data_IF_007605145809
#
_entry.id   IF_007605145809
#
_cell.length_a   1.000
_cell.length_b   1.000
_cell.length_c   1.000
_cell.angle_alpha   90.00
_cell.angle_beta   90.00
_cell.angle_gamma   90.00
#
_symmetry.space_group_name_H-M   'P 1'
#
loop_
_entity.id
_entity.type
_entity.pdbx_description
1 polymer ?
#
# COMPACT_ATOMS: atom_id res chain seq x y z
N UNK A 1 -33.24 -34.14 -28.40
CA UNK A 1 -34.69 -34.03 -28.41
C UNK A 1 -36.11 -33.90 -29.78
N UNK A 2 -35.37 -32.96 -30.94
CA UNK A 2 -36.30 -32.92 -31.68
C UNK A 2 -36.53 -34.60 -32.29
N UNK A 3 -34.98 -35.64 -32.18
CA UNK A 3 -35.55 -36.59 -33.04
C UNK A 3 -36.22 -37.52 -32.60
N UNK A 4 -36.51 -37.18 -31.14
CA UNK A 4 -36.98 -38.33 -30.72
C UNK A 4 -38.90 -37.62 -31.06
N UNK A 5 -39.18 -36.78 -30.82
CA UNK A 5 -40.31 -36.30 -31.02
C UNK A 5 -40.65 -36.62 -32.73
N UNK A 6 -39.86 -36.53 -33.56
CA UNK A 6 -40.07 -37.01 -34.89
C UNK A 6 -40.28 -38.32 -35.29
N UNK A 7 -39.42 -39.06 -34.19
CA UNK A 7 -40.03 -40.79 -34.20
C UNK A 7 -41.09 -41.18 -33.68
N UNK A 8 -41.52 -40.55 -32.64
CA UNK A 8 -42.97 -40.64 -31.81
C UNK A 8 -44.19 -40.00 -33.03
N UNK A 9 -44.46 -39.37 -33.45
CA UNK A 9 -44.84 -38.66 -34.28
C UNK A 9 -44.86 -39.22 -35.95
N UNK A 10 -44.03 -40.40 -36.53
CA UNK A 10 -44.02 -41.36 -37.64
C UNK A 10 -44.74 -42.91 -37.04
N UNK A 11 -44.70 -42.83 -35.50
CA UNK A 11 -45.39 -44.54 -35.43
C UNK A 11 -46.91 -43.90 -35.28
N UNK A 12 -47.24 -43.18 -34.85
CA UNK A 12 -48.57 -42.95 -34.22
C UNK A 12 -49.38 -42.25 -35.71
N UNK A 13 -49.22 -41.31 -36.74
CA UNK A 13 -49.78 -40.43 -37.44
C UNK A 13 -49.03 -39.96 -38.90
N UNK A 14 -49.70 -39.36 -39.91
CA UNK A 14 -49.31 -39.58 -40.93
C UNK A 14 -48.09 -38.34 -41.26
N UNK A 15 -47.33 -38.47 -42.08
CA UNK A 15 -46.32 -37.60 -42.25
C UNK A 15 -46.23 -35.96 -42.33
N UNK A 16 -47.35 -35.57 -42.03
CA UNK A 16 -47.82 -34.28 -41.23
C UNK A 16 -47.50 -33.85 -40.08
N UNK A 17 -47.90 -34.94 -38.74
CA UNK A 17 -47.84 -35.12 -37.94
C UNK A 17 -46.57 -35.24 -37.43
N UNK A 18 -45.71 -35.51 -38.04
CA UNK A 18 -43.98 -35.88 -37.90
C UNK A 18 -43.49 -34.54 -37.85
N UNK A 19 -43.83 -34.00 -38.60
CA UNK A 19 -43.14 -32.47 -39.05
C UNK A 19 -43.65 -31.51 -37.83
N UNK A 20 -44.65 -31.67 -37.43
CA UNK A 20 -45.05 -30.57 -36.16
C UNK A 20 -44.53 -31.31 -35.02
N UNK A 21 -43.98 -32.55 -34.45
CA UNK A 21 -43.42 -32.40 -33.42
C UNK A 21 -41.87 -32.59 -33.76
N UNK A 22 -41.59 -32.50 -34.80
CA UNK A 22 -40.28 -32.09 -35.14
C UNK A 22 -40.09 -29.99 -34.69
N UNK A 23 -41.19 -29.92 -34.71
CA UNK A 23 -41.20 -27.87 -34.76
C UNK A 23 -41.08 -27.79 -33.62
N UNK A 24 -42.46 -28.88 -33.02
CA UNK A 24 -42.75 -28.16 -31.50
C UNK A 24 -41.53 -28.71 -30.64
N UNK A 25 -40.74 -29.88 -31.02
CA UNK A 25 -39.56 -29.89 -29.98
C UNK A 25 -38.28 -29.41 -30.25
N UNK A 26 -38.02 -28.90 -30.93
CA UNK A 26 -37.41 -27.40 -31.86
C UNK A 26 -37.58 -26.30 -30.95
N UNK A 27 -39.04 -25.55 -30.95
CA UNK A 27 -39.58 -24.73 -30.37
C UNK A 27 -38.96 -24.84 -28.75
N UNK A 28 -39.46 -26.09 -28.01
CA UNK A 28 -38.80 -26.02 -26.67
C UNK A 28 -37.86 -25.93 -26.18
N UNK A 29 -37.04 -26.81 -27.12
CA UNK A 29 -34.92 -26.68 -26.60
C UNK A 29 -34.76 -25.52 -26.90
N UNK A 30 -35.35 -24.42 -27.83
CA UNK A 30 -34.97 -23.09 -28.18
C UNK A 30 -35.47 -22.42 -26.85
N UNK A 31 -36.45 -22.33 -26.29
CA UNK A 31 -36.69 -21.62 -25.12
C UNK A 31 -36.48 -21.98 -23.93
N UNK A 32 -35.83 -23.34 -23.97
CA UNK A 32 -35.11 -23.93 -22.70
C UNK A 32 -33.99 -23.34 -22.74
N UNK A 33 -33.11 -23.26 -24.13
CA UNK A 33 -32.01 -22.59 -24.15
C UNK A 33 -31.62 -21.54 -23.32
N UNK A 34 -32.98 -20.50 -24.55
CA UNK A 34 -33.11 -18.62 -24.10
C UNK A 34 -33.16 -18.29 -23.00
N UNK A 35 -33.92 -19.32 -22.38
CA UNK A 35 -33.72 -19.62 -20.46
C UNK A 35 -33.05 -19.46 -20.11
N UNK A 36 -31.97 -20.47 -20.00
CA UNK A 36 -30.13 -20.99 -19.48
C UNK A 36 -30.22 -19.43 -19.68
N UNK A 37 -29.72 -19.12 -21.06
CA UNK A 37 -29.25 -17.82 -21.34
C UNK A 37 -29.68 -16.44 -20.66
N UNK A 38 -30.98 -16.08 -20.51
CA UNK A 38 -31.16 -14.71 -19.38
C UNK A 38 -31.03 -15.39 -17.93
N UNK A 39 -31.02 -16.99 -17.44
CA UNK A 39 -30.63 -16.25 -16.19
C UNK A 39 -29.50 -16.32 -16.00
N UNK A 40 -28.35 -16.97 -16.80
CA UNK A 40 -26.95 -16.57 -16.87
C UNK A 40 -26.62 -15.31 -17.14
N UNK A 41 -27.24 -14.84 -18.18
CA UNK A 41 -26.94 -12.91 -17.98
C UNK A 41 -27.78 -12.29 -16.93
N UNK A 42 -28.70 -12.49 -16.51
CA UNK A 42 -29.23 -11.90 -15.01
C UNK A 42 -28.56 -12.43 -14.12
N UNK A 43 -28.27 -13.78 -13.70
CA UNK A 43 -27.27 -13.78 -12.42
C UNK A 43 -25.45 -13.06 -13.04
N UNK A 44 -24.50 -12.70 -13.96
CA UNK A 44 -23.36 -12.19 -14.31
C UNK A 44 -23.92 -11.01 -13.72
N UNK A 45 -25.40 -9.81 -14.32
CA UNK A 45 -25.26 -8.74 -13.97
C UNK A 45 -26.06 -8.26 -12.28
N UNK A 46 -26.52 -9.15 -11.84
CA UNK A 46 -26.63 -9.16 -10.31
C UNK A 46 -25.76 -9.53 -9.18
N UNK A 47 -24.79 -10.41 -9.96
CA UNK A 47 -23.70 -11.12 -9.00
C UNK A 47 -22.82 -11.97 -9.54
N UNK A 48 -21.61 -11.48 -9.90
CA UNK A 48 -21.16 -12.40 -11.31
C UNK A 48 -20.30 -13.73 -10.08
N UNK A 49 -19.92 -13.33 -9.15
CA UNK A 49 -19.08 -14.88 -8.20
C UNK A 49 -20.55 -15.98 -7.66
N UNK A 50 -22.08 -15.64 -8.22
CA UNK A 50 -22.82 -16.58 -7.71
C UNK A 50 -23.38 -17.32 -9.19
N UNK A 51 -22.88 -17.47 -9.97
CA UNK A 51 -22.77 -18.22 -11.26
C UNK A 51 -23.59 -19.75 -10.90
N UNK A 52 -24.41 -20.36 -11.66
CA UNK A 52 -24.75 -21.68 -10.87
C UNK A 52 -24.26 -22.65 -11.40
N UNK A 53 -23.66 -23.61 -10.87
CA UNK A 53 -22.70 -24.80 -10.93
C UNK A 53 -23.03 -25.71 -11.90
N UNK A 54 -24.63 -25.57 -12.16
CA UNK A 54 -24.75 -26.63 -13.44
C UNK A 54 -25.60 -26.36 -14.68
N UNK A 55 -24.73 -26.17 -15.37
CA UNK A 55 -25.13 -26.10 -16.33
C UNK A 55 -24.80 -27.16 -17.46
N UNK A 56 -25.72 -28.02 -18.23
CA UNK A 56 -25.46 -28.57 -19.16
C UNK A 56 -25.11 -28.00 -20.50
N UNK A 57 -24.30 -28.65 -21.11
CA UNK A 57 -23.86 -28.14 -22.68
C UNK A 57 -22.85 -27.25 -22.42
N UNK A 58 -22.69 -26.08 -23.72
CA UNK A 58 -21.99 -25.03 -24.08
C UNK A 58 -21.72 -23.76 -22.95
N UNK A 59 -23.22 -23.41 -22.07
CA UNK A 59 -23.62 -22.00 -21.62
C UNK A 59 -22.72 -22.96 -20.17
N UNK A 60 -22.76 -23.82 -19.92
CA UNK A 60 -22.26 -24.48 -18.54
C UNK A 60 -20.29 -24.52 -18.63
N UNK A 61 -19.82 -24.67 -19.58
CA UNK A 61 -18.38 -24.37 -20.14
C UNK A 61 -18.42 -23.29 -20.12
N UNK A 62 -18.81 -22.49 -20.84
CA UNK A 62 -18.80 -20.82 -20.78
C UNK A 62 -18.88 -20.50 -19.58
N UNK A 63 -19.75 -20.25 -17.99
CA UNK A 63 -20.13 -20.14 -17.01
C UNK A 63 -19.04 -20.69 -16.28
N UNK A 64 -18.13 -21.99 -16.62
CA UNK A 64 -16.91 -22.38 -15.61
C UNK A 64 -15.95 -21.81 -15.69
N UNK A 65 -15.48 -21.29 -17.52
CA UNK A 65 -14.37 -20.39 -17.94
C UNK A 65 -14.91 -19.11 -17.47
N UNK A 66 -15.51 -18.58 -17.25
CA UNK A 66 -15.92 -17.14 -16.94
C UNK A 66 -15.30 -17.04 -15.34
N UNK A 67 -15.86 -18.16 -14.37
CA UNK A 67 -15.73 -18.30 -13.20
C UNK A 67 -14.21 -18.55 -12.56
N UNK A 68 -13.23 -19.22 -13.93
CA UNK A 68 -11.90 -19.03 -13.47
C UNK A 68 -11.38 -18.29 -13.48
N UNK A 69 -11.72 -17.34 -14.80
CA UNK A 69 -11.22 -16.21 -15.15
C UNK A 69 -11.03 -15.42 -14.03
N UNK A 70 -12.57 -14.98 -13.76
CA UNK A 70 -13.03 -13.69 -12.32
C UNK A 70 -12.22 -14.28 -11.24
N UNK A 71 -12.34 -15.49 -10.53
CA UNK A 71 -11.07 -16.01 -8.92
C UNK A 71 -10.06 -15.87 -9.70
N UNK A 72 -9.49 -16.11 -10.50
CA UNK A 72 -7.61 -15.60 -10.97
C UNK A 72 -7.67 -14.54 -10.71
N UNK A 73 -8.42 -13.57 -11.16
CA UNK A 73 -8.55 -11.79 -11.26
C UNK A 73 -8.68 -11.65 -9.51
N UNK A 74 -9.36 -12.24 -8.80
CA UNK A 74 -9.82 -12.23 -7.52
C UNK A 74 -8.15 -12.41 -6.56
N UNK A 75 -8.19 -12.92 -6.98
CA UNK A 75 -6.69 -13.51 -6.39
C UNK A 75 -5.55 -12.88 -6.60
N UNK A 76 -5.28 -12.27 -7.60
CA UNK A 76 -4.20 -11.42 -8.45
C UNK A 76 -4.54 -10.04 -7.59
N UNK A 77 -5.92 -9.62 -7.28
CA UNK A 77 -6.06 -8.28 -6.72
C UNK A 77 -5.71 -8.46 -5.07
N UNK A 78 -6.14 -9.67 -4.37
CA UNK A 78 -5.65 -9.83 -3.46
C UNK A 78 -3.76 -9.93 -3.38
N UNK A 79 -3.65 -10.55 -4.06
CA UNK A 79 -1.96 -10.87 -3.64
C UNK A 79 -1.43 -9.54 -3.97
N UNK A 80 -2.01 -8.60 -4.88
CA UNK A 80 -1.44 -7.19 -4.52
C UNK A 80 -2.04 -6.10 -3.65
N UNK A 81 -2.77 -6.78 -3.07
CA UNK A 81 -3.28 -5.91 -1.73
C UNK A 81 -2.65 -6.17 -0.41
N UNK A 82 -2.33 -7.39 -0.76
CA UNK A 82 -1.94 -7.90 0.60
C UNK A 82 -0.26 -7.70 0.63
N UNK A 83 0.44 -7.83 -0.35
CA UNK A 83 2.21 -6.67 -0.62
C UNK A 83 1.79 -5.60 -0.37
N UNK A 84 0.79 -5.06 -0.64
CA UNK A 84 0.80 -3.70 -0.37
C UNK A 84 1.01 -3.46 1.27
N UNK A 85 -0.25 -4.11 1.99
CA UNK A 85 -0.20 -3.90 3.07
C UNK A 85 0.98 -4.42 3.61
N UNK A 86 1.98 -5.06 3.51
CA UNK A 86 2.96 -6.23 4.04
C UNK A 86 4.14 -4.34 4.11
N UNK A 87 4.10 -4.15 2.65
CA UNK A 87 5.28 -3.36 2.48
C UNK A 87 4.64 -2.11 3.39
N UNK A 88 3.70 -1.24 3.27
CA UNK A 88 3.17 -0.38 4.79
C UNK A 88 3.25 -0.66 5.84
N UNK A 89 3.27 -2.07 6.03
CA UNK A 89 3.53 -2.37 7.41
C UNK A 89 5.57 -2.53 7.88
N UNK A 90 6.17 -2.83 7.10
CA UNK A 90 7.30 -2.77 7.19
C UNK A 90 7.82 -0.93 7.13
N UNK A 91 7.17 -0.56 6.06
CA UNK A 91 7.24 1.13 6.44
C UNK A 91 6.98 1.55 8.26
N UNK A 92 6.26 1.25 8.65
CA UNK A 92 5.57 1.58 9.70
C UNK A 92 6.32 0.95 10.84
N UNK A 93 6.93 -0.09 10.61
CA UNK A 93 7.95 -0.98 11.96
C UNK A 93 8.99 -0.26 11.36
N UNK A 94 9.38 0.58 10.72
CA UNK A 94 10.95 1.13 10.13
C UNK A 94 10.92 2.30 11.34
N UNK A 95 12.77 1.83 12.35
CA UNK A 95 12.87 2.86 13.14
C UNK A 95 13.48 4.49 12.76
N UNK A 96 13.13 4.21 11.49
CA UNK A 96 13.47 6.11 10.92
C UNK A 96 12.33 6.71 10.46
N UNK A 97 12.25 7.65 10.66
CA UNK A 97 10.92 8.35 10.47
C UNK A 97 10.79 8.69 8.70
N UNK A 98 9.80 8.67 8.30
CA UNK A 98 9.79 8.73 6.82
C UNK A 98 8.14 9.26 6.46
N UNK A 99 8.70 10.79 5.97
CA UNK A 99 7.11 11.36 5.84
C UNK A 99 6.96 11.72 4.49
N UNK A 100 5.90 11.68 3.56
CA UNK A 100 5.58 12.28 2.42
C UNK A 100 5.19 13.21 2.17
N UNK A 101 5.87 14.43 1.28
CA UNK A 101 5.30 15.58 1.34
C UNK A 101 5.00 16.07 -0.35
N UNK A 102 3.87 16.69 -0.63
CA UNK A 102 3.36 17.41 -1.80
C UNK A 102 4.78 18.60 -2.37
N UNK A 103 4.59 18.79 -3.68
CA UNK A 103 5.06 19.94 -4.14
C UNK A 103 4.89 21.30 -3.49
N UNK A 104 3.95 21.86 -3.04
CA UNK A 104 3.89 22.60 -1.86
C UNK A 104 4.41 22.74 -0.28
N UNK A 105 4.80 21.33 -0.28
CA UNK A 105 5.37 20.97 1.53
C UNK A 105 4.39 20.61 2.34
N UNK A 106 2.93 20.24 2.03
CA UNK A 106 1.97 19.69 2.91
C UNK A 106 2.20 18.12 3.02
N UNK A 107 2.34 17.57 3.97
CA UNK A 107 1.96 16.43 4.92
C UNK A 107 0.97 15.35 3.45
N UNK A 108 1.53 14.75 3.05
CA UNK A 108 0.66 13.45 2.14
C UNK A 108 0.54 12.21 3.28
N UNK A 109 1.80 11.60 3.88
CA UNK A 109 1.81 10.65 4.61
C UNK A 109 3.10 11.07 5.88
N UNK A 110 2.98 10.03 6.63
CA UNK A 110 3.82 9.43 8.13
C UNK A 110 3.71 8.43 8.34
N UNK A 111 4.53 7.65 8.70
CA UNK A 111 4.69 6.57 9.51
C UNK A 111 4.88 7.25 10.50
N UNK A 112 4.81 5.83 12.22
CA UNK A 112 4.76 6.04 13.32
C UNK A 112 5.47 6.79 13.92
N UNK A 113 6.68 6.32 13.84
CA UNK A 113 8.48 6.76 13.90
C UNK A 113 8.31 8.03 13.88
N UNK A 114 7.95 8.59 12.64
CA UNK A 114 8.13 10.36 11.99
C UNK A 114 7.12 11.11 13.08
N UNK A 115 5.96 10.24 13.25
CA UNK A 115 4.90 11.16 13.99
C UNK A 115 5.33 11.28 15.12
N UNK A 116 5.99 10.47 16.23
CA UNK A 116 6.85 10.13 17.44
C UNK A 116 7.93 11.54 17.38
N UNK A 117 8.85 11.25 16.31
CA UNK A 117 10.31 12.27 16.01
C UNK A 117 9.52 14.01 16.02
N UNK A 118 8.78 13.68 15.29
CA UNK A 118 8.47 15.51 14.64
C UNK A 118 7.38 16.11 15.69
N UNK A 119 6.68 14.96 16.55
CA UNK A 119 5.62 15.68 17.15
C UNK A 119 4.46 15.83 15.94
N UNK A 120 4.11 15.48 15.53
CA UNK A 120 2.82 15.41 14.25
C UNK A 120 2.07 14.37 14.35
N UNK A 121 0.94 14.36 14.33
CA UNK A 121 0.12 14.31 14.22
C UNK A 121 -0.39 13.48 12.85
N UNK A 122 -0.29 11.65 12.60
CA UNK A 122 -0.25 11.12 11.36
C UNK A 122 -2.11 11.37 10.79
N UNK A 123 -2.99 11.57 11.50
CA UNK A 123 -4.50 11.84 11.07
C UNK A 123 -5.25 13.12 10.93
N UNK A 124 -4.30 14.10 11.65
CA UNK A 124 -4.72 15.02 11.79
C UNK A 124 -3.97 16.24 11.18
N UNK A 125 -2.83 16.31 11.08
CA UNK A 125 -1.63 16.96 10.40
C UNK A 125 -1.80 16.69 8.83
N UNK A 126 -2.34 15.45 8.01
CA UNK A 126 -2.65 15.89 6.85
C UNK A 126 -3.15 16.81 5.68
N UNK A 127 -2.24 16.82 5.17
CA UNK A 127 -2.40 18.23 4.15
C UNK A 127 -1.91 19.63 5.02
N UNK A 128 -1.16 19.75 6.49
CA UNK A 128 -0.39 20.64 6.90
C UNK A 128 0.57 20.69 6.64
N UNK A 129 1.28 22.15 6.43
CA UNK A 129 2.60 22.37 5.98
C UNK A 129 3.80 21.81 7.06
N UNK A 130 4.62 21.00 6.65
CA UNK A 130 5.49 20.35 7.77
C UNK A 130 6.26 20.88 8.17
N UNK A 131 6.69 22.42 7.42
CA UNK A 131 7.24 23.64 8.02
C UNK A 131 6.48 24.28 9.24
N UNK A 132 5.66 24.11 9.44
CA UNK A 132 4.21 24.94 10.14
C UNK A 132 4.58 23.74 11.96
N UNK A 133 5.05 22.92 11.98
CA UNK A 133 5.16 21.64 12.60
C UNK A 133 6.35 21.34 13.43
N UNK A 134 7.24 21.43 12.25
CA UNK A 134 8.73 20.87 12.70
C UNK A 134 9.22 21.91 13.89
N UNK A 135 8.83 23.32 13.24
CA UNK A 135 9.16 24.66 14.51
C UNK A 135 10.60 24.83 13.93
N UNK A 136 11.67 23.70 13.61
CA UNK A 136 13.12 24.29 13.61
C UNK A 136 13.34 25.12 12.41
N UNK A 137 14.35 26.21 13.02
CA UNK A 137 14.54 26.91 12.10
C UNK A 137 15.33 26.56 10.64
N UNK A 138 16.42 25.48 10.80
CA UNK A 138 16.87 24.75 10.48
C UNK A 138 16.73 23.99 9.23
N UNK A 139 16.07 23.28 9.86
CA UNK A 139 14.90 22.16 9.16
C UNK A 139 13.71 22.82 7.98
N UNK A 140 13.27 24.09 8.54
CA UNK A 140 12.39 25.36 7.44
C UNK A 140 13.38 25.83 6.33
N UNK A 141 14.57 25.96 6.59
CA UNK A 141 15.80 26.95 5.68
C UNK A 141 16.13 25.65 4.67
N UNK A 142 16.36 24.27 4.98
CA UNK A 142 16.55 23.53 4.30
C UNK A 142 15.64 22.83 3.54
N UNK A 143 14.25 22.96 3.82
CA UNK A 143 13.01 22.50 3.02
C UNK A 143 13.03 23.63 1.88
N UNK A 144 13.22 25.06 2.11
CA UNK A 144 13.13 26.47 1.04
C UNK A 144 14.26 25.93 0.33
N UNK A 145 15.22 25.77 0.54
CA UNK A 145 16.89 25.71 -0.09
C UNK A 145 16.72 24.61 -1.53
N UNK A 146 16.06 23.63 -1.47
CA UNK A 146 15.82 22.92 -2.57
C UNK A 146 17.32 22.25 -3.10
N UNK A 147 17.95 22.44 -1.72
CA UNK A 147 19.47 21.33 -2.21
C UNK A 147 19.65 20.32 -0.44
N UNK A 148 19.47 19.15 -1.21
CA UNK A 148 19.30 18.33 -0.33
C UNK A 148 20.44 17.48 -0.59
N UNK A 149 21.42 18.01 -0.50
CA UNK A 149 22.97 17.28 -1.19
C UNK A 149 23.59 16.59 0.51
N UNK A 150 22.78 17.24 1.49
CA UNK A 150 23.25 16.91 2.64
C UNK A 150 22.23 17.06 3.70
N UNK A 151 22.10 16.01 4.85
CA UNK A 151 21.60 15.81 6.00
C UNK A 151 21.17 17.35 6.67
N UNK A 152 20.51 17.39 7.39
CA UNK A 152 20.47 18.56 8.52
C UNK A 152 19.82 17.70 9.92
N UNK A 153 21.15 18.30 10.62
CA UNK A 153 20.67 17.82 12.01
C UNK A 153 19.82 19.21 12.91
N UNK A 154 18.84 18.34 14.01
CA UNK A 154 17.81 19.53 14.29
C UNK A 154 17.47 18.79 15.93
N UNK A 155 16.63 19.58 16.78
CA UNK A 155 16.80 19.39 17.84
C UNK A 155 15.05 19.73 18.11
N UNK A 156 15.15 18.05 17.99
CA UNK A 156 12.95 17.87 18.09
C UNK A 156 12.46 17.60 19.74
N UNK A 157 11.28 18.36 20.24
CA UNK A 157 10.66 18.03 20.83
C UNK A 157 10.59 16.80 21.13
N UNK A 158 11.21 16.20 22.48
CA UNK A 158 10.97 15.06 22.80
C UNK A 158 9.29 14.66 23.20
N UNK A 159 8.23 14.55 22.22
CA UNK A 159 7.05 14.47 22.64
C UNK A 159 6.55 12.81 22.83
N UNK A 160 5.73 12.43 24.16
CA UNK A 160 5.32 11.40 24.36
C UNK A 160 6.33 10.20 24.43
N UNK A 161 5.96 10.00 25.96
CA UNK A 161 6.84 8.68 26.36
C UNK A 161 7.77 9.26 27.66
N UNK A 162 7.64 10.31 28.64
CA UNK A 162 8.11 10.62 29.80
C UNK A 162 9.53 10.43 30.06
N UNK A 163 10.17 11.29 29.17
CA UNK A 163 11.55 11.16 29.06
C UNK A 163 11.64 12.96 29.05
N UNK A 164 11.62 13.28 30.54
CA UNK A 164 11.76 14.76 30.73
C UNK A 164 13.23 14.93 30.51
N UNK A 165 13.02 16.25 29.46
CA UNK A 165 14.68 16.57 29.96
C UNK A 165 15.83 16.67 29.15
N UNK A 166 15.71 15.82 27.82
CA UNK A 166 16.59 15.99 26.61
C UNK A 166 16.15 16.16 25.39
N UNK A 167 16.47 16.98 24.49
CA UNK A 167 16.45 17.20 23.12
C UNK A 167 16.67 15.91 21.94
N UNK A 168 15.98 15.07 21.69
CA UNK A 168 16.04 14.06 20.81
C UNK A 168 16.76 14.86 19.60
N UNK A 169 17.65 14.67 19.03
CA UNK A 169 18.89 15.08 17.86
C UNK A 169 18.15 14.27 17.02
N UNK A 170 17.71 14.74 15.54
CA UNK A 170 17.73 14.00 14.53
C UNK A 170 18.20 14.61 13.31
N UNK A 171 18.64 13.67 12.90
CA UNK A 171 19.24 13.75 10.99
C UNK A 171 18.03 13.74 10.30
N UNK A 172 18.11 15.11 9.66
CA UNK A 172 17.37 15.12 8.66
C UNK A 172 17.55 14.82 7.09
N UNK A 173 16.63 14.10 6.72
CA UNK A 173 17.15 14.20 5.11
C UNK A 173 16.11 14.40 3.88
N UNK A 174 16.19 14.66 2.93
CA UNK A 174 15.32 15.00 1.94
C UNK A 174 15.29 14.13 0.65
N UNK A 175 14.70 13.45 0.07
CA UNK A 175 14.92 12.77 -1.22
C UNK A 175 13.55 13.46 -2.18
N UNK A 176 13.77 13.50 -3.41
CA UNK A 176 12.60 14.06 -4.30
C UNK A 176 12.30 12.52 -4.81
N UNK A 177 10.68 12.69 -5.15
CA UNK A 177 10.63 11.02 -5.37
C UNK A 177 9.15 11.53 -6.29
N UNK A 178 8.66 10.94 -7.26
CA UNK A 178 7.48 10.50 -8.51
C UNK A 178 7.30 12.34 -8.67
N UNK A 179 8.06 12.70 -9.58
CA UNK A 179 7.70 13.79 -9.64
C UNK A 179 8.28 15.29 -9.01
N UNK A 180 7.36 16.06 -8.53
CA UNK A 180 8.19 17.47 -7.43
C UNK A 180 7.47 16.98 -6.04
N UNK A 181 7.52 15.71 -5.62
CA UNK A 181 7.04 15.10 -4.39
C UNK A 181 8.33 15.19 -3.60
N UNK A 182 8.58 15.22 -2.20
CA UNK A 182 9.64 14.77 -1.29
C UNK A 182 9.10 13.36 -0.44
N UNK A 183 10.01 13.04 -0.60
CA UNK A 183 10.25 11.97 0.84
C UNK A 183 11.66 12.61 2.08
N UNK A 184 10.64 13.09 3.19
CA UNK A 184 11.59 13.29 4.32
C UNK A 184 12.07 12.19 5.16
N UNK A 185 13.05 11.84 5.34
CA UNK A 185 13.54 10.95 6.35
C UNK A 185 14.02 11.03 7.70
N UNK A 186 13.95 10.69 8.81
CA UNK A 186 14.62 11.39 10.08
C UNK A 186 15.11 10.08 10.70
N UNK A 187 15.89 10.22 11.02
CA UNK A 187 16.81 9.58 11.91
C UNK A 187 17.01 10.64 13.30
N UNK A 188 17.00 9.88 14.56
CA UNK A 188 17.37 9.36 15.77
C UNK A 188 19.02 9.08 16.22
N UNK A 189 20.05 10.52 15.97
CA UNK A 189 20.93 10.28 16.14
C UNK A 189 21.34 10.68 17.73
N UNK A 190 21.02 10.57 18.52
CA UNK A 190 21.38 11.03 20.03
C UNK A 190 22.11 10.63 20.58
N UNK A 191 21.71 9.07 20.45
CA UNK A 191 23.04 7.80 20.84
C UNK A 191 24.86 8.21 19.90
N UNK A 192 23.95 8.52 18.94
CA UNK A 192 25.89 8.71 18.05
C UNK A 192 26.55 9.70 18.59
N UNK A 193 25.66 11.64 18.41
CA UNK A 193 26.23 12.40 19.14
C UNK A 193 26.77 12.41 20.59
N UNK A 194 26.27 11.79 21.23
CA UNK A 194 26.76 11.45 22.87
C UNK A 194 27.99 10.62 22.49
N UNK A 195 28.37 9.87 21.75
CA UNK A 195 29.38 8.91 21.43
C UNK A 195 30.83 10.04 21.29
N UNK A 196 29.86 10.48 20.55
CA UNK A 196 31.41 11.35 19.81
C UNK A 196 31.82 12.48 20.38
N UNK A 197 30.92 12.97 21.37
CA UNK A 197 31.35 14.35 22.04
C UNK A 197 32.19 13.69 23.23
N UNK A 198 31.68 12.24 24.15
CA UNK A 198 32.38 11.61 25.14
C UNK A 198 33.86 11.42 24.06
N UNK A 199 34.33 10.88 23.73
CA UNK A 199 35.37 10.28 22.81
C UNK A 199 36.16 11.82 22.37
N UNK A 200 35.14 12.58 21.81
CA UNK A 200 36.41 14.32 22.14
C UNK A 200 36.75 14.94 23.19
N UNK A 201 35.78 14.75 24.35
CA UNK A 201 36.31 14.91 25.43
C UNK A 201 37.09 14.28 26.46
N UNK A 202 36.74 12.61 26.25
CA UNK A 202 38.20 12.22 26.79
C UNK A 202 39.67 12.25 25.63
N UNK A 203 39.45 12.37 24.75
CA UNK A 203 41.04 12.95 23.86
C UNK A 203 41.78 14.57 24.43
N UNK A 204 40.39 15.27 24.68
CA UNK A 204 40.80 16.58 25.31
C UNK A 204 41.42 16.47 26.37
N UNK A 205 41.19 15.71 27.25
CA UNK A 205 40.94 15.56 28.77
C UNK A 205 42.91 14.60 28.72
N UNK A 206 42.70 13.84 28.24
CA UNK A 206 44.19 12.79 28.05
C UNK A 206 45.09 13.60 27.38
N UNK A 207 44.92 14.35 26.41
CA UNK A 207 46.08 15.47 26.09
C UNK A 207 46.10 16.54 27.08
N UNK A 208 45.28 16.83 27.81
CA UNK A 208 45.56 17.78 28.98
C UNK A 208 46.62 16.96 30.08
N UNK A 209 45.94 16.38 30.73
CA UNK A 209 46.50 14.79 31.29
C UNK A 209 48.26 14.89 31.12
N UNK A 210 48.52 14.56 29.52
CA UNK A 210 50.10 14.05 29.10
C UNK A 210 50.71 15.78 29.44
N UNK A 211 50.13 16.97 28.90
CA UNK A 211 50.54 17.58 29.07
C UNK A 211 51.48 18.62 30.31
N UNK A 212 51.16 18.20 31.32
CA UNK A 212 51.22 18.95 32.95
C UNK A 212 52.67 18.08 33.18
N UNK A 213 52.75 16.42 33.03
CA UNK A 213 53.88 16.49 33.34
C UNK A 213 55.34 16.17 32.57
N UNK A 214 54.83 16.59 31.75
CA UNK A 214 56.23 16.84 30.14
C UNK A 214 56.40 18.38 30.41
N UNK A 215 55.75 19.16 31.55
CA UNK A 215 56.69 20.91 31.45
C UNK A 215 57.20 20.63 32.75
N UNK A 216 56.77 19.58 33.52
CA UNK A 216 57.61 19.72 34.91
C UNK A 216 58.79 18.83 34.75
N UNK A 217 59.15 18.09 33.47
CA UNK A 217 60.55 17.30 33.15
C UNK A 217 61.29 18.28 32.42
N UNK A 218 61.48 19.45 32.07
CA UNK A 218 62.44 20.70 31.51
C UNK A 218 62.95 21.60 32.57
N UNK A 219 63.14 21.01 33.50
CA UNK A 219 64.26 21.46 34.51
C UNK A 219 65.67 21.04 34.55
#
# INVERSE_FOLDING_TARGET
MSLAGAGLGLVLFDARAAWFGAWTGALLWLMLDALVATRLLNALRKNPSALPSRGSGVWGEMAERIRKLLRERDLKIRDAQDRLQEFLAAIQASPNGVVLIDEQGRIEWCNQTAAQQLGVDAERDVLAHLSNLVGDPACVAYLASWNYTRDVAIDAPAMGQGRMGNPVRLSVQVHPYAGNRRMLLTRDITALEQAETMRRDFVANVSHEFKTPLTTIRL
#
